data_IF_336679314952
#
_entry.id   IF_336679314952
#
_cell.length_a   1.000
_cell.length_b   1.000
_cell.length_c   1.000
_cell.angle_alpha   90.00
_cell.angle_beta   90.00
_cell.angle_gamma   90.00
#
_symmetry.space_group_name_H-M   'P 1'
#
loop_
_entity.id
_entity.type
_entity.pdbx_description
1 polymer ?
#
# COMPACT_ATOMS: atom_id res chain seq x y z
N UNK A 1 -30.38 8.66 31.93
CA UNK A 1 -30.71 7.46 33.41
C UNK A 1 -29.02 7.50 33.12
N UNK A 2 -28.16 7.06 34.14
CA UNK A 2 -27.32 6.64 34.69
C UNK A 2 -25.93 6.54 34.23
N UNK A 3 -25.10 7.74 34.83
CA UNK A 3 -23.28 7.41 34.48
C UNK A 3 -22.79 6.39 34.92
N UNK A 4 -21.97 5.25 34.68
CA UNK A 4 -21.21 4.31 35.52
C UNK A 4 -19.53 4.62 34.58
N UNK A 5 -19.28 5.08 36.13
CA UNK A 5 -18.05 5.15 36.73
C UNK A 5 -16.91 4.21 37.15
N UNK A 6 -16.41 3.18 36.28
CA UNK A 6 -15.16 2.24 36.72
C UNK A 6 -14.05 2.97 36.92
N UNK A 7 -13.68 3.46 37.93
CA UNK A 7 -12.40 3.47 38.73
C UNK A 7 -11.58 2.09 38.86
N UNK A 8 -10.89 1.93 38.23
CA UNK A 8 -9.82 0.89 38.52
C UNK A 8 -8.59 1.17 38.71
N UNK A 9 -8.46 1.81 40.08
CA UNK A 9 -7.27 1.13 41.08
C UNK A 9 -6.55 0.11 40.75
N UNK A 10 -5.27 0.38 40.96
CA UNK A 10 -4.53 -0.88 41.77
C UNK A 10 -3.62 -1.40 40.72
N UNK A 11 -2.36 -1.21 40.34
CA UNK A 11 -1.37 -1.91 40.71
C UNK A 11 -0.19 -1.70 40.59
N UNK A 12 0.67 -0.87 40.89
CA UNK A 12 1.80 0.20 41.40
C UNK A 12 3.10 -1.39 41.89
N UNK A 13 3.17 -2.30 40.82
CA UNK A 13 4.36 -3.02 41.68
C UNK A 13 5.89 -2.02 40.92
N UNK A 14 6.34 -1.19 41.86
CA UNK A 14 7.93 -1.39 41.69
C UNK A 14 8.98 -1.92 42.11
N UNK A 15 9.18 -3.31 40.95
CA UNK A 15 10.27 -4.03 40.99
C UNK A 15 11.45 -3.29 41.30
N UNK A 16 12.04 -2.86 41.83
CA UNK A 16 13.53 -2.43 41.67
C UNK A 16 14.56 -3.11 41.48
N UNK A 17 14.26 -3.44 40.36
CA UNK A 17 15.94 -4.26 39.50
C UNK A 17 16.91 -3.93 40.18
N UNK A 18 18.08 -4.12 41.11
CA UNK A 18 19.14 -3.50 40.81
C UNK A 18 20.56 -3.39 39.84
N UNK A 19 20.62 -2.66 39.19
CA UNK A 19 22.02 -2.38 38.64
C UNK A 19 22.90 -3.15 39.71
N UNK A 20 23.63 -4.30 39.08
CA UNK A 20 25.11 -5.12 39.19
C UNK A 20 25.86 -4.09 38.29
N UNK A 21 26.84 -3.21 39.06
CA UNK A 21 27.84 -2.78 38.37
C UNK A 21 29.16 -3.65 37.99
N UNK A 22 28.90 -4.22 36.54
CA UNK A 22 30.02 -5.04 36.17
C UNK A 22 31.23 -4.43 35.96
N UNK A 23 32.42 -5.07 36.65
CA UNK A 23 33.48 -4.11 36.19
C UNK A 23 34.30 -4.87 35.18
N UNK A 24 33.45 -4.40 33.66
CA UNK A 24 34.81 -4.56 32.69
C UNK A 24 35.86 -4.27 32.18
N UNK A 25 36.72 -5.55 32.50
CA UNK A 25 37.83 -5.35 32.51
C UNK A 25 39.06 -5.03 30.81
N UNK A 26 39.57 -3.66 30.50
CA UNK A 26 39.75 -2.99 29.39
C UNK A 26 40.66 -4.02 28.65
N UNK A 27 40.01 -5.12 27.73
CA UNK A 27 41.50 -6.11 27.26
C UNK A 27 40.49 -6.94 26.12
N UNK A 28 39.95 -7.24 25.83
CA UNK A 28 38.18 -7.92 25.07
C UNK A 28 37.21 -7.74 24.63
N UNK A 29 37.75 -6.70 23.53
CA UNK A 29 36.51 -6.08 22.67
C UNK A 29 35.62 -7.35 21.96
N UNK A 30 34.36 -7.72 23.15
CA UNK A 30 33.75 -8.63 22.24
C UNK A 30 33.40 -8.49 20.75
N UNK A 31 33.21 -9.38 19.99
CA UNK A 31 32.42 -8.76 19.04
C UNK A 31 30.87 -8.58 19.12
N UNK A 32 31.26 -6.78 18.51
CA UNK A 32 29.70 -6.27 18.46
C UNK A 32 28.54 -7.15 18.14
N UNK A 33 27.71 -7.70 18.76
CA UNK A 33 26.46 -8.27 18.82
C UNK A 33 26.18 -8.58 16.49
N UNK A 34 26.37 -9.39 16.07
CA UNK A 34 26.44 -9.58 14.76
C UNK A 34 24.83 -8.81 14.63
N UNK A 35 24.30 -7.75 14.46
CA UNK A 35 22.81 -7.34 14.09
C UNK A 35 21.96 -8.31 13.24
N UNK A 36 21.18 -9.14 14.16
CA UNK A 36 20.05 -10.09 13.57
C UNK A 36 19.88 -9.41 12.38
N UNK A 37 19.67 -9.15 11.03
CA UNK A 37 19.46 -8.66 9.85
C UNK A 37 17.70 -9.61 9.79
N UNK A 38 16.76 -8.81 10.23
CA UNK A 38 15.79 -9.66 10.05
C UNK A 38 15.21 -9.61 8.70
N UNK A 39 14.67 -10.50 8.17
CA UNK A 39 14.69 -10.91 6.93
C UNK A 39 13.28 -9.81 6.19
N UNK A 40 13.30 -9.32 5.55
CA UNK A 40 12.45 -8.20 4.93
C UNK A 40 11.25 -9.31 4.39
N UNK A 41 9.99 -8.89 4.18
CA UNK A 41 9.34 -9.62 4.05
C UNK A 41 9.65 -9.87 2.15
N UNK A 42 9.29 -11.06 1.48
CA UNK A 42 9.40 -10.81 0.28
C UNK A 42 8.04 -10.78 -1.19
N UNK A 43 7.78 -9.63 -1.42
CA UNK A 43 6.58 -9.60 -2.23
C UNK A 43 6.75 -10.30 -3.40
N UNK A 44 5.18 -10.65 -3.76
CA UNK A 44 4.82 -11.39 -5.05
C UNK A 44 3.59 -12.10 -5.29
N UNK A 45 2.92 -12.54 -6.16
CA UNK A 45 2.00 -13.23 -6.44
C UNK A 45 2.31 -13.96 -7.53
N UNK A 46 0.19 -15.12 -7.05
CA UNK A 46 0.00 -16.45 -7.89
C UNK A 46 -0.18 -15.99 -9.61
N UNK A 47 -0.13 -16.08 -10.83
CA UNK A 47 -1.03 -16.28 -11.55
C UNK A 47 -0.74 -17.81 -11.58
N UNK A 48 -2.20 -17.77 -12.92
CA UNK A 48 -2.47 -19.14 -13.57
C UNK A 48 -1.22 -20.10 -13.85
N UNK A 49 -0.54 -19.97 -14.37
CA UNK A 49 0.50 -20.28 -14.54
C UNK A 49 1.77 -20.63 -13.83
N UNK A 50 2.01 -19.59 -12.73
CA UNK A 50 3.42 -19.18 -12.39
C UNK A 50 3.02 -18.30 -11.65
N UNK A 51 3.97 -18.38 -10.13
CA UNK A 51 4.20 -17.58 -9.12
C UNK A 51 5.11 -16.14 -9.57
N UNK A 52 4.68 -14.75 -9.65
CA UNK A 52 5.81 -13.66 -10.14
C UNK A 52 6.27 -13.18 -8.80
N UNK A 53 7.38 -12.67 -8.46
CA UNK A 53 8.71 -12.60 -7.88
C UNK A 53 9.07 -11.46 -8.02
N UNK A 54 8.45 -10.35 -6.94
CA UNK A 54 8.60 -8.73 -7.32
C UNK A 54 9.55 -8.68 -6.32
N UNK A 55 10.19 -9.19 -5.55
CA UNK A 55 11.19 -8.99 -4.27
C UNK A 55 10.90 -8.16 -2.86
N UNK A 56 11.91 -7.97 -2.35
CA UNK A 56 12.05 -7.03 -0.86
C UNK A 56 11.39 -5.58 -1.30
N UNK A 57 11.22 -5.13 0.00
CA UNK A 57 10.97 -3.39 -0.13
C UNK A 57 12.42 -2.97 -0.26
N UNK A 58 12.37 -2.47 -0.85
CA UNK A 58 13.79 -1.15 -1.05
C UNK A 58 14.31 -0.04 -0.34
N UNK A 59 13.44 0.10 0.34
CA UNK A 59 13.58 1.20 1.82
C UNK A 59 13.69 2.68 0.89
N UNK A 60 13.62 3.37 -0.07
CA UNK A 60 13.97 3.71 -1.12
C UNK A 60 12.64 5.02 -1.29
N UNK A 61 11.45 4.00 -1.18
CA UNK A 61 10.00 4.89 -2.16
C UNK A 61 9.09 3.59 -0.96
N UNK A 62 8.01 4.43 -1.30
CA UNK A 62 6.59 4.13 -0.37
C UNK A 62 5.55 4.33 -1.52
N UNK A 63 4.59 4.12 -1.58
CA UNK A 63 3.35 4.28 -2.18
C UNK A 63 1.79 4.31 -0.78
N UNK A 64 1.34 5.56 -1.24
CA UNK A 64 0.66 5.84 0.09
C UNK A 64 -0.86 6.60 -0.99
N UNK A 65 -1.90 5.63 -1.00
CA UNK A 65 -3.29 6.19 -1.35
C UNK A 65 -4.26 6.93 0.14
N UNK A 66 -4.28 8.06 -0.34
CA UNK A 66 -5.03 8.64 0.28
C UNK A 66 -6.79 9.14 0.22
N UNK A 67 -7.81 8.86 0.96
CA UNK A 67 -8.94 9.74 1.07
C UNK A 67 -9.13 10.52 -0.16
N UNK A 68 -10.40 10.27 -1.04
CA UNK A 68 -10.68 11.53 -1.40
C UNK A 68 -10.93 12.72 -1.19
N UNK A 69 -10.06 13.27 -2.18
CA UNK A 69 -10.07 15.02 -1.32
C UNK A 69 -9.26 15.63 -0.22
N UNK A 70 -8.28 14.13 -0.05
CA UNK A 70 -7.33 15.25 1.19
C UNK A 70 -6.36 15.94 0.60
N UNK A 71 -6.04 17.28 1.16
CA UNK A 71 -5.53 17.86 -0.10
C UNK A 71 -3.86 17.46 0.19
N UNK A 72 -3.05 17.78 -0.86
CA UNK A 72 -1.52 17.88 -1.16
C UNK A 72 -0.86 18.14 0.37
N UNK A 73 -1.31 19.63 0.62
CA UNK A 73 -1.33 20.16 1.76
C UNK A 73 -0.96 19.15 3.03
N UNK A 74 -1.81 18.87 3.12
CA UNK A 74 -2.45 17.57 4.66
C UNK A 74 -1.58 16.63 4.83
N UNK A 75 -1.56 15.99 3.02
CA UNK A 75 -0.62 14.58 2.80
C UNK A 75 0.71 14.83 3.55
N UNK A 76 1.15 16.19 2.89
CA UNK A 76 2.63 16.12 3.14
C UNK A 76 2.90 16.40 4.77
N UNK A 77 1.98 17.53 5.48
CA UNK A 77 2.11 17.68 7.02
C UNK A 77 1.96 15.96 7.37
N UNK A 78 0.87 15.68 7.09
CA UNK A 78 0.67 14.13 8.05
C UNK A 78 2.03 13.08 7.67
N UNK A 79 2.55 13.16 6.58
CA UNK A 79 3.73 12.16 6.28
C UNK A 79 4.88 12.92 6.76
N UNK A 80 4.59 14.49 6.97
CA UNK A 80 6.19 14.86 7.98
C UNK A 80 6.53 14.29 9.45
N UNK A 81 5.22 13.88 10.09
CA UNK A 81 5.38 13.42 11.39
C UNK A 81 6.32 12.15 11.56
N UNK A 82 5.86 11.47 10.39
CA UNK A 82 6.66 9.67 10.61
C UNK A 82 8.21 9.95 10.19
N UNK A 83 9.06 9.55 10.92
CA UNK A 83 10.72 9.85 10.95
C UNK A 83 11.52 9.50 9.75
N UNK A 84 11.34 8.26 9.14
CA UNK A 84 11.43 8.13 7.93
C UNK A 84 11.17 8.73 6.63
N UNK A 85 10.07 9.29 6.37
CA UNK A 85 9.56 10.55 5.38
C UNK A 85 10.57 11.46 5.14
N UNK A 86 11.33 11.02 3.59
CA UNK A 86 11.59 12.71 3.19
C UNK A 86 11.28 13.42 2.78
N UNK A 87 10.39 12.92 1.47
CA UNK A 87 9.80 13.82 0.58
C UNK A 87 8.49 13.57 -0.42
N UNK A 88 7.36 14.09 -0.99
CA UNK A 88 6.42 13.41 -1.57
C UNK A 88 7.14 13.41 -3.11
N UNK A 89 7.95 12.88 -3.69
CA UNK A 89 8.57 12.77 -5.53
C UNK A 89 7.09 13.00 -6.40
N UNK A 90 6.58 12.29 -6.33
CA UNK A 90 5.23 12.57 -7.30
C UNK A 90 3.49 12.20 -6.84
N UNK A 91 2.77 12.30 -7.70
CA UNK A 91 1.65 11.98 -8.01
C UNK A 91 1.25 11.77 -8.81
N UNK A 92 0.40 10.08 -8.89
CA UNK A 92 -0.42 9.70 -9.98
C UNK A 92 -1.70 9.77 -9.58
N UNK A 93 -2.70 10.02 -10.62
CA UNK A 93 -3.70 9.86 -10.55
C UNK A 93 -4.28 7.80 -11.17
N UNK A 94 -4.75 7.28 -10.50
CA UNK A 94 -5.41 6.18 -10.82
C UNK A 94 -6.75 6.20 -10.36
N UNK A 95 -7.37 5.16 -10.83
CA UNK A 95 -8.61 4.98 -10.88
C UNK A 95 -9.68 5.03 -9.85
N UNK A 96 -9.05 4.61 -9.22
CA UNK A 96 -9.18 4.63 -7.48
C UNK A 96 -8.89 5.65 -6.17
N UNK A 97 -8.29 6.63 -7.47
CA UNK A 97 -8.00 8.40 -6.41
C UNK A 97 -6.60 8.85 -6.72
N UNK A 98 -6.15 9.90 -6.38
CA UNK A 98 -4.74 9.84 -6.69
C UNK A 98 -4.09 8.98 -5.41
N UNK A 99 -2.20 8.84 -5.83
CA UNK A 99 -1.62 7.83 -5.05
C UNK A 99 -0.39 9.05 -5.51
N UNK A 100 0.09 9.21 -3.85
CA UNK A 100 1.57 9.93 -3.80
C UNK A 100 2.52 8.59 -3.68
N UNK A 101 3.47 9.31 -3.89
CA UNK A 101 4.98 8.30 -4.61
C UNK A 101 5.85 9.50 -3.31
N UNK A 102 6.25 8.44 -2.33
CA UNK A 102 7.11 8.85 -1.37
C UNK A 102 8.49 8.82 -1.47
N UNK A 103 9.18 9.58 -1.14
CA UNK A 103 10.92 9.17 -1.10
C UNK A 103 11.22 8.96 0.60
N UNK A 104 11.69 8.00 0.85
CA UNK A 104 11.87 7.60 2.17
C UNK A 104 13.38 8.55 2.49
N UNK A 105 13.97 8.54 3.75
CA UNK A 105 15.35 9.01 4.12
C UNK A 105 16.21 7.79 3.83
N UNK A 106 17.68 8.48 3.02
CA UNK A 106 18.75 7.38 2.95
C UNK A 106 18.94 6.23 4.17
N UNK A 107 18.98 5.29 3.71
CA UNK A 107 19.37 3.83 4.75
C UNK A 107 18.43 3.63 5.56
N UNK A 108 16.96 3.95 5.26
CA UNK A 108 15.55 3.49 5.67
C UNK A 108 15.70 2.28 5.01
N UNK A 109 15.39 0.89 6.16
CA UNK A 109 15.69 -0.32 5.71
C UNK A 109 14.16 -0.89 5.41
N UNK A 110 14.41 -2.21 4.52
CA UNK A 110 12.85 -2.71 4.42
C UNK A 110 12.01 -3.07 5.31
N UNK A 111 12.67 -3.42 6.57
CA UNK A 111 11.48 -3.80 7.92
C UNK A 111 11.22 -2.17 8.19
N UNK A 112 12.06 -1.42 8.10
CA UNK A 112 11.18 -0.17 8.34
C UNK A 112 10.21 0.74 7.76
N UNK A 113 10.42 0.53 6.54
CA UNK A 113 9.65 0.78 5.56
C UNK A 113 8.07 -0.07 5.58
N UNK A 114 8.00 -1.65 5.92
CA UNK A 114 7.18 -2.06 6.43
C UNK A 114 6.15 -1.64 8.11
N UNK A 115 7.42 -1.22 8.46
CA UNK A 115 6.70 -0.67 9.55
C UNK A 115 6.14 0.63 9.74
N UNK A 116 6.37 1.53 8.36
CA UNK A 116 6.11 2.83 8.26
C UNK A 116 4.63 2.42 7.67
N UNK A 117 4.48 1.08 6.66
CA UNK A 117 3.51 0.78 6.40
C UNK A 117 1.95 1.15 6.97
N UNK A 118 2.60 -0.07 7.86
CA UNK A 118 1.48 -0.56 8.87
C UNK A 118 1.16 0.54 9.83
N UNK A 119 1.46 1.55 10.38
CA UNK A 119 1.36 2.79 10.80
C UNK A 119 0.68 3.56 10.05
N UNK A 120 0.83 3.96 8.93
CA UNK A 120 0.41 4.68 8.10
C UNK A 120 -1.21 4.08 6.82
N UNK A 121 -1.24 3.15 7.28
CA UNK A 121 -2.64 2.70 7.58
C UNK A 121 -3.52 2.23 8.52
N UNK A 122 -2.98 2.34 9.94
CA UNK A 122 -3.79 2.94 10.99
C UNK A 122 -4.01 4.20 10.59
N UNK A 123 -3.90 5.34 10.20
CA UNK A 123 -4.45 6.59 10.10
C UNK A 123 -5.57 6.88 9.17
N UNK A 124 -6.60 7.48 9.28
CA UNK A 124 -7.95 7.55 8.87
C UNK A 124 -7.90 8.04 7.59
N UNK A 125 -6.92 9.04 7.06
CA UNK A 125 -6.71 9.35 5.94
C UNK A 125 -6.19 8.80 4.90
N UNK A 126 -5.58 7.57 5.55
CA UNK A 126 -4.58 6.36 4.23
C UNK A 126 -5.66 5.27 4.06
N UNK A 127 -5.94 5.19 2.50
CA UNK A 127 -6.60 4.33 2.16
C UNK A 127 -6.04 2.96 1.77
N UNK A 128 -4.26 3.26 1.42
CA UNK A 128 -4.12 1.97 1.42
C UNK A 128 -1.81 2.11 1.50
N UNK A 129 -1.04 1.44 1.86
CA UNK A 129 0.14 1.88 1.74
C UNK A 129 1.02 0.87 1.00
N UNK A 130 1.54 1.02 0.06
CA UNK A 130 2.48 -0.51 -0.42
C UNK A 130 4.35 0.18 -0.70
N UNK A 131 5.05 -0.79 -0.58
CA UNK A 131 6.25 -0.60 -0.94
C UNK A 131 6.47 0.04 -2.40
N UNK A 132 7.73 0.78 -2.48
CA UNK A 132 8.56 0.37 -3.51
C UNK A 132 9.22 -0.99 -3.66
N UNK A 133 9.15 -1.66 -4.68
CA UNK A 133 9.70 -3.18 -4.77
C UNK A 133 10.89 -2.87 -5.99
N UNK A 134 11.95 -3.99 -5.99
CA UNK A 134 12.96 -3.93 -7.14
C UNK A 134 12.16 -3.88 -8.15
N UNK A 135 11.07 -5.07 -8.91
CA UNK A 135 10.54 -5.18 -9.83
C UNK A 135 9.77 -3.22 -10.48
N UNK A 136 9.51 -2.48 -9.62
CA UNK A 136 9.21 -1.72 -9.55
C UNK A 136 7.91 -0.96 -8.76
N UNK A 137 6.91 0.03 -8.94
CA UNK A 137 6.25 0.61 -8.25
C UNK A 137 4.94 0.58 -8.57
N UNK A 138 3.48 -0.28 -7.65
CA UNK A 138 2.26 -0.72 -7.94
C UNK A 138 0.85 0.10 -7.11
N UNK A 139 0.31 0.18 -7.89
CA UNK A 139 -0.81 0.99 -7.42
C UNK A 139 -1.81 -0.77 -6.84
N UNK A 140 -2.53 0.30 -5.91
CA UNK A 140 -3.75 -0.76 -5.42
C UNK A 140 -4.81 -1.84 -6.14
N UNK A 141 -3.90 -1.27 -7.75
CA UNK A 141 -5.31 -1.60 -8.99
C UNK A 141 -4.97 -3.07 -9.10
N UNK A 142 -6.14 -3.44 -10.01
CA UNK A 142 -5.48 -4.69 -10.72
C UNK A 142 -6.32 -5.61 -11.51
N UNK A 143 -6.39 -6.18 -12.72
CA UNK A 143 -7.36 -6.30 -13.10
C UNK A 143 -7.71 -7.80 -13.41
N UNK A 144 -8.95 -8.02 -13.56
CA UNK A 144 -9.64 -9.25 -13.70
C UNK A 144 -10.38 -9.43 -15.52
N UNK A 145 -9.92 -10.76 -15.84
CA UNK A 145 -10.78 -11.17 -16.88
C UNK A 145 -11.70 -12.45 -16.37
N UNK A 146 -12.71 -12.70 -16.45
CA UNK A 146 -13.55 -13.67 -16.14
C UNK A 146 -13.77 -14.64 -17.27
N UNK A 147 -14.08 -15.79 -16.71
CA UNK A 147 -14.22 -17.02 -17.53
C UNK A 147 -15.62 -16.50 -18.79
N UNK A 148 -15.75 -17.26 -20.21
CA UNK A 148 -16.50 -16.96 -20.73
C UNK A 148 -17.89 -17.36 -20.65
N UNK A 149 -17.94 -18.76 -19.92
CA UNK A 149 -19.26 -18.89 -18.73
C UNK A 149 -19.02 -18.61 -17.67
N UNK A 150 -18.56 -17.40 -17.05
CA UNK A 150 -18.61 -16.79 -15.49
C UNK A 150 -20.09 -16.91 -15.33
N UNK A 151 -20.20 -16.73 -14.18
CA UNK A 151 -21.25 -15.86 -14.13
C UNK A 151 -21.02 -14.64 -12.90
N UNK A 152 -21.70 -13.44 -13.72
CA UNK A 152 -21.63 -12.23 -13.02
C UNK A 152 -22.14 -11.78 -11.70
N UNK A 153 -22.81 -13.02 -11.43
CA UNK A 153 -23.27 -12.95 -9.72
C UNK A 153 -22.11 -13.45 -8.57
N UNK A 154 -21.85 -15.01 -9.03
CA UNK A 154 -20.47 -15.33 -8.54
C UNK A 154 -19.41 -14.35 -8.37
N UNK A 155 -19.05 -14.14 -9.55
CA UNK A 155 -18.33 -12.70 -9.79
C UNK A 155 -18.47 -11.45 -8.57
N UNK A 156 -19.41 -11.03 -8.79
CA UNK A 156 -19.72 -10.29 -7.79
C UNK A 156 -20.01 -10.58 -6.32
N UNK A 157 -20.13 -11.74 -5.81
CA UNK A 157 -19.73 -12.58 -5.13
C UNK A 157 -18.65 -12.29 -4.32
N UNK A 158 -17.68 -12.75 -5.28
CA UNK A 158 -16.37 -12.84 -4.85
C UNK A 158 -15.55 -11.66 -4.37
N UNK A 159 -15.98 -10.51 -5.20
CA UNK A 159 -15.61 -9.53 -4.91
C UNK A 159 -15.96 -8.74 -3.44
N UNK A 160 -17.65 -9.15 -3.31
CA UNK A 160 -17.58 -8.58 -1.88
C UNK A 160 -17.30 -9.14 -0.51
N UNK A 161 -16.91 -10.43 -0.70
CA UNK A 161 -16.11 -11.58 0.20
C UNK A 161 -14.97 -10.99 0.12
N UNK A 162 -14.06 -10.72 -0.82
CA UNK A 162 -12.48 -10.36 -0.14
C UNK A 162 -12.93 -8.85 -0.24
N UNK A 163 -14.45 -7.65 -0.02
CA UNK A 163 -13.87 -6.63 0.25
C UNK A 163 -12.95 -5.51 -0.63
N UNK A 164 -13.15 -6.07 -1.97
CA UNK A 164 -12.62 -5.35 -2.85
C UNK A 164 -13.41 -4.53 -3.60
N UNK A 165 -12.83 -3.36 -4.55
CA UNK A 165 -13.80 -2.36 -4.98
C UNK A 165 -13.64 -2.37 -6.32
N UNK A 166 -14.87 -2.70 -6.81
CA UNK A 166 -14.88 -2.64 -8.99
C UNK A 166 -14.89 -0.91 -9.12
N UNK A 167 -13.91 -0.88 -9.82
CA UNK A 167 -13.19 1.23 -10.10
C UNK A 167 -13.85 1.36 -11.71
N UNK A 168 -13.66 0.10 -12.37
CA UNK A 168 -14.01 0.44 -13.59
C UNK A 168 -14.72 -0.92 -14.34
N UNK A 169 -16.18 -0.78 -14.52
CA UNK A 169 -16.83 -2.39 -15.29
C UNK A 169 -16.55 -2.48 -16.91
N UNK A 170 -17.00 -3.45 -17.29
CA UNK A 170 -16.37 -4.44 -18.62
C UNK A 170 -17.06 -3.45 -19.93
N UNK A 171 -18.30 -1.99 -19.47
CA UNK A 171 -18.65 -1.35 -20.63
C UNK A 171 -17.16 -0.69 -21.11
N UNK A 172 -16.72 -0.40 -20.23
CA UNK A 172 -15.64 0.78 -20.48
C UNK A 172 -14.76 0.09 -20.68
N UNK A 173 -13.92 -1.37 -20.43
CA UNK A 173 -12.63 -2.34 -21.15
C UNK A 173 -12.42 -2.95 -22.05
N UNK A 174 -13.90 -3.09 -22.22
CA UNK A 174 -14.44 -4.65 -23.15
C UNK A 174 -15.35 -5.90 -22.39
N UNK A 175 -16.08 -6.97 -23.09
CA UNK A 175 -16.71 -7.82 -22.32
C UNK A 175 -15.51 -8.37 -21.15
N UNK A 176 -16.13 -8.33 -20.37
CA UNK A 176 -15.90 -9.17 -19.07
C UNK A 176 -14.61 -9.10 -18.60
N UNK A 177 -13.74 -7.55 -18.90
CA UNK A 177 -12.51 -6.92 -18.17
C UNK A 177 -13.04 -5.84 -16.90
N UNK A 178 -12.40 -6.69 -15.66
CA UNK A 178 -12.80 -5.39 -14.82
C UNK A 178 -11.52 -5.08 -14.31
N UNK A 179 -11.50 -3.25 -13.30
CA UNK A 179 -10.65 -3.04 -13.01
C UNK A 179 -11.24 -3.13 -10.94
N UNK A 180 -10.29 -3.25 -10.73
CA UNK A 180 -10.29 -3.13 -9.20
C UNK A 180 -9.62 -3.09 -8.36
N UNK A 181 -9.67 -2.90 -7.11
CA UNK A 181 -8.84 -2.22 -5.85
C UNK A 181 -9.23 -2.63 -4.71
N UNK A 182 -8.11 -3.31 -4.27
CA UNK A 182 -7.57 -3.59 -2.95
C UNK A 182 -7.21 -2.54 -2.05
N UNK A 183 -7.96 -2.00 -1.03
CA UNK A 183 -7.60 -1.30 -0.12
C UNK A 183 -7.39 -1.68 1.08
N UNK A 184 -6.80 -1.05 1.97
CA UNK A 184 -6.91 -1.35 3.71
C UNK A 184 -7.75 -2.32 3.97
N UNK A 185 -8.92 -1.99 3.75
CA UNK A 185 -10.62 -2.48 3.93
C UNK A 185 -10.47 -4.10 3.54
N UNK A 186 -9.69 -4.40 2.05
CA UNK A 186 -10.00 -5.74 1.43
C UNK A 186 -9.53 -6.45 2.44
N UNK A 187 -9.60 -7.66 2.14
CA UNK A 187 -9.24 -9.30 2.53
C UNK A 187 -7.85 -9.22 2.70
N UNK A 188 -6.92 -8.94 1.57
CA UNK A 188 -5.51 -8.46 2.00
C UNK A 188 -4.67 -7.62 0.97
N UNK A 189 -3.47 -7.20 0.55
CA UNK A 189 -3.05 -6.57 -0.11
C UNK A 189 -3.32 -6.37 -1.66
N UNK A 190 -2.89 -5.96 -2.85
CA UNK A 190 -3.64 -6.32 -4.00
C UNK A 190 -2.53 -7.37 -4.79
N UNK A 191 -1.53 -7.40 -3.95
CA UNK A 191 -0.42 -8.87 -4.82
C UNK A 191 -1.36 -10.25 -3.87
N UNK A 192 -1.91 -9.94 -3.12
CA UNK A 192 -2.59 -11.22 -2.18
C UNK A 192 -3.87 -11.14 -2.86
N UNK A 193 -4.57 -9.94 -3.11
CA UNK A 193 -5.74 -10.34 -4.05
C UNK A 193 -5.10 -10.82 -5.32
N UNK A 194 -4.48 -10.61 -6.08
CA UNK A 194 -4.06 -10.78 -7.17
C UNK A 194 -4.07 -12.66 -7.16
N UNK A 195 -3.48 -13.01 -6.25
CA UNK A 195 -3.18 -14.57 -6.30
C UNK A 195 -4.91 -15.20 -5.91
N UNK A 196 -5.19 -14.29 -4.74
CA UNK A 196 -6.67 -15.05 -4.71
C UNK A 196 -7.82 -15.58 -6.08
N UNK A 197 -7.85 -13.94 -6.67
CA UNK A 197 -8.40 -14.24 -8.02
C UNK A 197 -8.16 -15.14 -9.15
N UNK A 198 -6.65 -15.41 -8.96
CA UNK A 198 -6.04 -16.35 -10.02
C UNK A 198 -6.41 -17.73 -9.49
N UNK A 199 -6.67 -17.72 -8.37
CA UNK A 199 -7.25 -19.44 -7.76
C UNK A 199 -8.68 -19.28 -7.85
N UNK A 200 -9.42 -18.72 -8.19
CA UNK A 200 -10.93 -18.61 -8.34
C UNK A 200 -11.34 -19.01 -10.07
N UNK A 201 -12.16 -20.25 -9.81
CA UNK A 201 -12.51 -21.27 -11.44
C UNK A 201 -13.34 -20.22 -12.34
N UNK A 202 -14.04 -18.79 -11.53
CA UNK A 202 -14.76 -17.90 -12.52
C UNK A 202 -14.25 -17.01 -13.25
N UNK A 203 -12.65 -16.88 -12.82
CA UNK A 203 -11.80 -16.14 -13.28
C UNK A 203 -10.47 -16.97 -14.56
N UNK A 204 -10.66 -15.85 -15.41
CA UNK A 204 -9.47 -16.42 -16.57
C UNK A 204 -8.08 -16.09 -16.47
N UNK A 205 -8.36 -14.92 -15.78
CA UNK A 205 -6.90 -14.56 -15.45
C UNK A 205 -7.02 -13.10 -14.23
N UNK A 206 -6.15 -13.06 -13.43
CA UNK A 206 -6.01 -11.56 -12.94
C UNK A 206 -4.47 -11.17 -13.21
N UNK A 207 -4.60 -9.96 -12.70
CA UNK A 207 -3.25 -9.20 -13.47
C UNK A 207 -2.90 -7.75 -12.29
N UNK A 208 -1.82 -7.52 -11.92
CA UNK A 208 -1.65 -6.05 -11.29
C UNK A 208 -2.04 -4.99 -12.68
N UNK A 209 -2.12 -3.34 -12.52
CA UNK A 209 -3.19 -2.79 -13.04
C UNK A 209 -1.48 -2.24 -13.52
N UNK A 210 -0.54 -2.41 -13.76
CA UNK A 210 1.20 -1.92 -14.08
C UNK A 210 2.13 -1.09 -13.75
N UNK A 211 3.02 -1.48 -13.46
CA UNK A 211 4.12 -0.43 -12.62
C UNK A 211 3.49 1.25 -13.06
N UNK A 212 3.37 1.69 -12.04
CA UNK A 212 2.92 3.63 -11.93
C UNK A 212 4.49 3.92 -12.38
N UNK A 213 3.92 4.79 -13.81
CA UNK A 213 5.28 5.77 -14.16
C UNK A 213 4.97 6.83 -14.18
N UNK A 214 5.33 7.79 -13.21
CA UNK A 214 5.39 9.00 -12.51
C UNK A 214 5.06 10.15 -13.86
N UNK A 215 4.18 10.81 -13.53
CA UNK A 215 3.84 11.56 -14.48
C UNK A 215 5.41 13.19 -14.75
N UNK A 216 5.40 13.06 -15.70
CA UNK A 216 6.95 13.72 -16.19
C UNK A 216 6.04 15.64 -15.75
N UNK A 217 7.03 16.15 -15.42
CA UNK A 217 6.21 17.67 -15.89
C UNK A 217 5.91 18.39 -17.00
N UNK A 218 6.34 17.83 -17.96
CA UNK A 218 5.28 17.89 -18.87
C UNK A 218 3.73 17.68 -19.26
N UNK A 219 3.76 16.59 -18.72
CA UNK A 219 2.34 16.10 -18.72
C UNK A 219 1.39 16.60 -17.94
N UNK A 220 1.89 17.16 -16.34
CA UNK A 220 1.19 18.29 -15.54
C UNK A 220 1.01 19.41 -15.73
N UNK A 221 1.28 19.89 -16.59
CA UNK A 221 0.52 21.18 -17.65
C UNK A 221 -0.67 21.16 -18.31
N UNK A 222 -0.33 20.39 -19.03
CA UNK A 222 -2.22 19.58 -19.67
C UNK A 222 -3.08 19.21 -18.61
N UNK A 223 -2.88 18.86 -17.97
CA UNK A 223 -3.65 18.70 -16.64
C UNK A 223 -4.53 20.11 -15.94
N UNK A 224 -3.48 20.78 -15.32
CA UNK A 224 -4.18 21.69 -14.97
C UNK A 224 -4.97 22.58 -15.58
N UNK A 225 -5.03 22.84 -17.08
CA UNK A 225 -5.76 23.71 -18.00
C UNK A 225 -6.71 22.59 -18.85
N UNK A 226 -7.91 22.04 -18.09
CA UNK A 226 -8.93 21.78 -19.10
C UNK A 226 -9.61 22.78 -19.73
N UNK A 227 -9.29 24.11 -19.84
CA UNK A 227 -10.27 25.17 -20.43
C UNK A 227 -10.22 25.25 -21.94
N UNK A 228 -11.29 25.12 -22.65
CA UNK A 228 -11.31 25.51 -23.91
C UNK A 228 -10.32 25.19 -25.07
N UNK A 229 -11.29 23.79 -25.20
CA UNK A 229 -11.19 22.91 -26.49
C UNK A 229 -12.42 23.85 -27.12
N UNK A 230 -12.23 24.64 -28.13
CA UNK A 230 -13.92 25.26 -29.11
C UNK A 230 -14.59 24.21 -29.57
N UNK A 231 -15.76 24.79 -28.86
CA UNK A 231 -16.70 24.46 -30.23
C UNK A 231 -16.50 25.22 -31.75
N UNK A 232 -16.20 24.74 -32.41
CA UNK A 232 -16.28 25.19 -33.65
C UNK A 232 -17.26 24.33 -34.25
N UNK A 233 -18.50 24.47 -34.24
CA UNK A 233 -19.76 24.14 -35.64
C UNK A 233 -19.34 24.40 -37.09
N UNK A 234 -19.14 23.64 -37.29
CA UNK A 234 -19.19 24.11 -38.62
C UNK A 234 -20.15 22.82 -39.74
#
# INVERSE_FOLDING_TARGET
MKKMLYLFSCCLYLGFSGCRKEGIKPGDAAPLPEKQQESCTSYGYQTKTEPVALGPATGAELLVGFRKNFPLKQQQRLLATCEAFQAVSGQVQTASGPVSLITLKPGTTCHETEKLMHELEQLPAVRFSLPGLQAGTYSDEFVVSLQVNASETEFLQLVADTRTHIVTYPEELGSRLYLLSADKSAAGNVFEMVSFFNDADLVEYASLNGPLTPLTSPDLIAFRNPTKQEVELN
#
